data_IF_451357101741
#
_entry.id   IF_451357101741
#
_cell.length_a   1.000
_cell.length_b   1.000
_cell.length_c   1.000
_cell.angle_alpha   90.00
_cell.angle_beta   90.00
_cell.angle_gamma   90.00
#
_symmetry.space_group_name_H-M   'P 1'
#
loop_
_entity.id
_entity.type
_entity.pdbx_description
1 polymer ?
#
# COMPACT_ATOMS: atom_id res chain seq x y z
N UNK A 1 18.99 15.34 -34.88
CA UNK A 1 19.42 14.04 -34.45
C UNK A 1 19.15 13.16 -35.44
N UNK A 2 19.60 12.44 -36.18
CA UNK A 2 19.12 11.90 -37.67
C UNK A 2 18.57 10.64 -37.41
N UNK A 3 17.75 9.77 -37.72
CA UNK A 3 17.37 8.62 -37.38
C UNK A 3 18.13 7.43 -37.20
N UNK A 4 19.40 7.20 -37.80
CA UNK A 4 19.86 6.14 -37.05
C UNK A 4 20.81 6.44 -36.15
N UNK A 5 20.56 7.74 -35.80
CA UNK A 5 21.61 7.95 -34.71
C UNK A 5 20.44 7.84 -33.15
N UNK A 6 19.57 7.52 -33.23
CA UNK A 6 18.04 7.47 -32.75
C UNK A 6 18.37 5.96 -32.06
N UNK A 7 18.04 5.35 -33.20
CA UNK A 7 18.59 3.93 -33.23
C UNK A 7 19.40 2.89 -32.14
N UNK A 8 20.49 3.52 -32.76
CA UNK A 8 21.93 3.65 -31.73
C UNK A 8 22.01 3.81 -30.28
N UNK A 9 21.47 5.06 -30.36
CA UNK A 9 21.53 5.75 -28.87
C UNK A 9 20.11 5.01 -28.33
N UNK A 10 19.14 4.44 -28.61
CA UNK A 10 18.67 3.75 -28.02
C UNK A 10 18.51 2.42 -27.81
N UNK A 11 19.56 1.52 -28.38
CA UNK A 11 20.24 0.64 -28.18
C UNK A 11 21.36 0.28 -27.23
N UNK A 12 22.02 1.68 -27.00
CA UNK A 12 22.94 1.75 -25.86
C UNK A 12 22.51 1.93 -24.60
N UNK A 13 21.60 2.80 -24.45
CA UNK A 13 21.02 3.85 -23.67
C UNK A 13 19.75 2.98 -23.28
N UNK A 14 19.17 2.30 -23.70
CA UNK A 14 17.75 1.45 -22.99
C UNK A 14 18.12 0.56 -22.42
N UNK A 15 19.28 -0.57 -21.82
CA UNK A 15 19.77 -1.60 -21.30
C UNK A 15 20.36 -0.77 -20.31
N UNK A 16 20.86 0.21 -20.54
CA UNK A 16 21.32 0.94 -19.08
C UNK A 16 20.41 1.64 -18.53
N UNK A 17 19.40 2.35 -18.47
CA UNK A 17 18.14 2.86 -17.80
C UNK A 17 17.50 1.50 -17.39
N UNK A 18 17.54 0.57 -18.35
CA UNK A 18 17.11 -0.41 -17.94
C UNK A 18 17.33 -1.07 -16.39
N UNK A 19 18.70 -1.00 -16.38
CA UNK A 19 19.85 -1.46 -14.98
C UNK A 19 19.97 -0.58 -13.73
N UNK A 20 19.19 0.46 -14.58
CA UNK A 20 18.83 1.57 -12.85
C UNK A 20 19.70 3.19 -13.29
N UNK A 21 20.78 3.11 -14.77
CA UNK A 21 21.45 4.05 -14.98
C UNK A 21 20.37 5.19 -14.81
N UNK A 22 20.70 6.38 -13.93
CA UNK A 22 19.39 7.47 -14.42
C UNK A 22 19.67 8.53 -15.13
N UNK A 23 21.19 8.80 -15.67
CA UNK A 23 21.65 9.63 -16.52
C UNK A 23 20.75 9.23 -18.12
N UNK A 24 20.96 7.93 -18.11
CA UNK A 24 20.46 7.35 -19.65
C UNK A 24 19.20 7.51 -19.82
N UNK A 25 18.40 7.28 -18.44
CA UNK A 25 16.81 7.56 -18.53
C UNK A 25 16.74 8.87 -18.78
N UNK A 26 17.31 9.79 -18.11
CA UNK A 26 17.38 11.53 -18.70
C UNK A 26 17.65 11.71 -19.72
N UNK A 27 18.75 10.74 -20.37
CA UNK A 27 19.11 10.97 -22.44
C UNK A 27 17.90 10.67 -23.42
N UNK A 28 16.88 9.44 -22.80
CA UNK A 28 16.06 9.10 -23.20
C UNK A 28 14.70 10.17 -23.37
N UNK A 29 14.65 10.15 -21.82
CA UNK A 29 13.63 11.54 -22.43
C UNK A 29 13.96 12.73 -23.11
N UNK A 30 14.96 13.15 -23.18
CA UNK A 30 15.28 13.73 -24.24
C UNK A 30 15.34 13.71 -25.84
N UNK A 31 15.56 12.52 -25.69
CA UNK A 31 15.66 12.03 -27.14
C UNK A 31 14.06 11.97 -27.42
N UNK A 32 13.20 11.49 -26.53
CA UNK A 32 11.89 10.99 -27.16
C UNK A 32 11.33 12.43 -27.03
N UNK A 33 11.37 13.60 -26.41
CA UNK A 33 11.15 14.94 -26.76
C UNK A 33 11.45 15.61 -28.38
N UNK A 34 12.45 15.30 -28.32
CA UNK A 34 13.14 15.58 -30.03
C UNK A 34 12.81 14.74 -31.26
N UNK A 35 12.15 13.72 -30.43
CA UNK A 35 11.32 13.01 -31.69
C UNK A 35 9.98 12.75 -31.91
N UNK A 36 9.66 14.11 -32.83
CA UNK A 36 7.93 14.33 -32.75
C UNK A 36 7.35 13.06 -34.32
N UNK A 37 8.68 12.54 -34.75
CA UNK A 37 8.08 11.70 -35.41
C UNK A 37 7.27 10.23 -34.98
N UNK A 38 7.54 10.22 -33.48
CA UNK A 38 6.52 8.91 -33.04
C UNK A 38 5.85 10.12 -32.02
N UNK A 39 4.12 9.27 -32.73
CA UNK A 39 2.79 10.40 -32.19
C UNK A 39 2.91 10.01 -30.48
N UNK A 40 3.87 9.64 -29.81
CA UNK A 40 3.30 9.29 -28.23
C UNK A 40 4.61 9.54 -27.94
N UNK A 41 5.47 9.96 -28.20
CA UNK A 41 7.19 11.02 -28.20
C UNK A 41 6.95 11.44 -27.04
N UNK A 42 5.89 12.78 -26.25
CA UNK A 42 6.12 13.05 -25.22
C UNK A 42 5.63 12.16 -24.15
N UNK A 43 4.66 11.38 -24.28
CA UNK A 43 3.87 10.33 -23.23
C UNK A 43 5.65 10.08 -22.72
N UNK A 44 6.14 9.13 -23.60
CA UNK A 44 7.43 8.08 -23.58
C UNK A 44 8.50 9.37 -23.05
N UNK A 45 8.66 10.70 -23.28
CA UNK A 45 9.41 11.51 -22.38
C UNK A 45 9.33 11.44 -20.87
N UNK A 46 8.03 11.83 -20.51
CA UNK A 46 7.30 11.60 -19.12
C UNK A 46 7.76 10.46 -18.56
N UNK A 47 7.33 9.09 -18.76
CA UNK A 47 7.78 8.20 -18.19
C UNK A 47 9.43 8.22 -17.86
N UNK A 48 10.03 8.54 -18.29
CA UNK A 48 11.54 8.64 -18.45
C UNK A 48 11.90 9.56 -17.68
N UNK A 49 11.41 10.94 -18.01
CA UNK A 49 11.83 12.11 -16.88
C UNK A 49 11.39 11.53 -15.19
N UNK A 50 9.75 11.01 -15.40
CA UNK A 50 9.89 10.43 -13.88
C UNK A 50 10.17 9.51 -13.20
N UNK A 51 11.11 8.60 -13.99
CA UNK A 51 11.94 7.66 -12.71
C UNK A 51 13.03 8.75 -13.02
N UNK A 52 13.85 9.45 -14.08
CA UNK A 52 15.28 9.61 -13.53
C UNK A 52 14.74 10.97 -12.62
N UNK A 53 13.76 11.96 -12.34
CA UNK A 53 13.57 12.72 -11.29
C UNK A 53 12.97 11.84 -9.87
N UNK A 54 12.59 10.69 -9.79
CA UNK A 54 12.26 10.30 -8.86
C UNK A 54 13.74 9.60 -8.12
N UNK A 55 14.50 9.45 -8.54
CA UNK A 55 15.86 8.85 -8.71
C UNK A 55 17.06 10.05 -8.28
N UNK A 56 16.35 11.34 -8.19
CA UNK A 56 17.34 12.59 -8.00
C UNK A 56 17.86 13.20 -9.08
N UNK A 57 17.84 12.96 -10.40
CA UNK A 57 17.97 13.55 -11.27
C UNK A 57 17.28 14.48 -11.39
N UNK A 58 18.56 16.37 -11.02
CA UNK A 58 18.13 17.58 -11.47
C UNK A 58 17.71 17.82 -12.47
N UNK A 59 17.72 17.50 -13.65
CA UNK A 59 17.36 18.18 -15.27
C UNK A 59 16.23 17.28 -15.25
N UNK A 60 15.86 16.63 -14.90
CA UNK A 60 14.63 15.46 -14.97
C UNK A 60 13.53 16.38 -14.34
N UNK A 61 14.07 16.87 -13.16
CA UNK A 61 12.92 17.55 -12.02
C UNK A 61 12.39 18.53 -12.89
N UNK A 62 13.41 19.40 -13.43
CA UNK A 62 13.13 20.67 -14.39
C UNK A 62 12.36 20.23 -15.59
N UNK A 63 12.84 19.25 -16.62
CA UNK A 63 11.99 18.93 -17.88
C UNK A 63 10.62 18.43 -17.42
N UNK A 64 10.48 17.60 -16.30
CA UNK A 64 9.35 17.14 -16.64
C UNK A 64 7.84 18.06 -16.15
N UNK A 65 8.09 19.29 -16.21
CA UNK A 65 6.92 20.23 -16.06
C UNK A 65 6.99 20.49 -17.31
N UNK A 66 7.52 20.80 -18.02
CA UNK A 66 7.70 21.98 -19.23
C UNK A 66 7.53 20.32 -20.33
N UNK A 67 7.60 18.97 -20.37
CA UNK A 67 7.11 18.31 -21.30
C UNK A 67 5.66 18.12 -21.19
N UNK A 68 5.28 18.40 -20.03
CA UNK A 68 3.85 18.03 -19.45
C UNK A 68 2.99 18.67 -20.07
N UNK A 69 3.76 20.06 -19.98
CA UNK A 69 3.07 21.50 -20.73
C UNK A 69 3.08 20.99 -22.22
N UNK A 70 3.60 20.58 -22.71
CA UNK A 70 3.75 20.33 -23.83
C UNK A 70 2.89 19.32 -24.32
N UNK A 71 3.10 18.37 -24.11
CA UNK A 71 1.92 17.29 -24.35
C UNK A 71 0.22 18.14 -24.16
N UNK A 72 0.15 18.59 -22.87
CA UNK A 72 -1.17 19.37 -23.15
C UNK A 72 -2.01 20.46 -23.84
N UNK A 73 -0.66 20.76 -24.46
CA UNK A 73 -0.58 21.57 -25.66
C UNK A 73 -1.07 21.30 -26.69
N UNK A 74 0.08 20.15 -27.20
CA UNK A 74 -0.16 19.42 -28.68
C UNK A 74 -1.49 18.18 -28.24
N UNK A 75 -2.34 18.12 -27.07
CA UNK A 75 -3.31 17.21 -26.88
C UNK A 75 -4.38 18.20 -26.86
N UNK A 76 -4.45 19.34 -26.12
CA UNK A 76 -5.32 20.77 -26.49
C UNK A 76 -5.76 21.26 -27.98
N UNK A 77 -4.47 21.39 -28.66
CA UNK A 77 -4.69 21.83 -30.06
C UNK A 77 -5.53 20.52 -31.00
N UNK A 78 -5.49 19.41 -30.45
CA UNK A 78 -6.12 18.71 -31.26
C UNK A 78 -7.19 17.90 -30.62
N UNK A 79 -7.92 18.01 -29.91
CA UNK A 79 -9.12 18.20 -29.48
C UNK A 79 -10.55 18.40 -29.76
N UNK A 80 -11.63 18.58 -30.38
CA UNK A 80 -12.65 19.12 -30.37
C UNK A 80 -13.29 19.34 -28.92
N UNK A 81 -13.03 20.60 -28.61
CA UNK A 81 -13.56 21.38 -27.17
C UNK A 81 -15.42 21.67 -27.50
N UNK A 82 -16.10 20.96 -26.26
CA UNK A 82 -17.56 21.49 -26.49
C UNK A 82 -17.29 22.40 -25.71
N UNK A 83 -17.98 23.37 -26.07
CA UNK A 83 -18.54 24.67 -25.29
C UNK A 83 -17.06 25.16 -24.78
N UNK A 84 -15.95 24.96 -25.15
CA UNK A 84 -14.64 25.71 -24.56
C UNK A 84 -14.11 25.01 -23.39
N UNK A 85 -14.59 23.67 -23.11
CA UNK A 85 -14.28 22.56 -21.80
C UNK A 85 -13.41 21.82 -22.76
N UNK A 86 -12.68 21.20 -21.99
CA UNK A 86 -11.37 20.08 -22.55
C UNK A 86 -12.05 18.94 -21.81
N UNK A 87 -11.93 17.82 -23.06
CA UNK A 87 -12.46 16.34 -22.59
C UNK A 87 -11.29 15.81 -21.61
N UNK A 88 -10.03 16.31 -21.40
CA UNK A 88 -9.27 15.73 -20.39
C UNK A 88 -9.62 15.99 -19.05
N UNK A 89 -9.39 15.35 -18.46
CA UNK A 89 -9.90 15.83 -16.15
C UNK A 89 -8.83 16.50 -16.38
N UNK A 90 -9.36 18.09 -15.74
CA UNK A 90 -8.17 18.69 -14.93
C UNK A 90 -7.43 18.24 -13.70
N UNK A 91 -6.55 18.87 -13.46
CA UNK A 91 -5.47 18.70 -12.28
C UNK A 91 -6.48 18.67 -10.83
N UNK A 92 -7.59 19.42 -11.09
CA UNK A 92 -8.51 19.54 -10.04
C UNK A 92 -9.54 18.07 -10.06
N UNK A 93 -9.67 17.59 -11.04
CA UNK A 93 -10.23 16.44 -11.35
C UNK A 93 -9.90 15.04 -11.05
N UNK A 94 -8.28 15.08 -11.53
CA UNK A 94 -7.61 14.22 -11.30
C UNK A 94 -7.06 14.29 -9.35
N UNK A 95 -7.24 15.15 -8.73
CA UNK A 95 -6.72 15.26 -6.99
C UNK A 95 -7.87 14.86 -6.89
N UNK A 96 -9.58 14.90 -6.91
CA UNK A 96 -10.47 14.80 -6.70
C UNK A 96 -11.00 13.21 -6.73
N UNK A 97 -10.82 12.20 -7.33
CA UNK A 97 -10.43 11.41 -8.16
C UNK A 97 -9.45 10.36 -6.95
N UNK A 98 -8.21 10.95 -7.16
CA UNK A 98 -7.15 10.62 -5.98
C UNK A 98 -7.77 10.68 -4.61
N UNK A 99 -8.16 11.58 -4.15
CA UNK A 99 -8.95 11.90 -2.60
C UNK A 99 -9.89 10.85 -2.80
N UNK A 100 -10.64 10.62 -3.49
CA UNK A 100 -11.92 9.65 -3.78
C UNK A 100 -10.99 7.93 -3.52
N UNK A 101 -10.00 7.90 -4.50
CA UNK A 101 -9.05 6.45 -4.26
C UNK A 101 -8.85 6.68 -2.61
N UNK A 102 -7.87 7.41 -2.57
CA UNK A 102 -7.48 7.32 -1.03
C UNK A 102 -8.51 7.19 0.15
N UNK A 103 -9.42 7.57 -0.28
CA UNK A 103 -10.74 7.43 0.85
C UNK A 103 -11.37 5.98 0.82
N UNK A 104 -11.51 5.39 -0.71
CA UNK A 104 -11.74 4.11 -1.01
C UNK A 104 -10.40 3.22 0.10
N UNK A 105 -9.32 3.19 -0.75
CA UNK A 105 -8.05 2.88 -0.31
C UNK A 105 -8.16 2.53 1.42
N UNK A 106 -8.72 3.53 2.00
CA UNK A 106 -8.75 4.00 3.69
C UNK A 106 -10.09 3.10 4.11
N UNK A 107 -11.14 3.26 3.07
CA UNK A 107 -12.21 2.29 3.76
C UNK A 107 -12.32 0.45 3.06
N UNK A 108 -11.53 0.26 1.86
CA UNK A 108 -11.17 -1.32 2.17
C UNK A 108 -10.09 -1.59 2.97
N UNK A 109 -9.32 -1.19 2.82
CA UNK A 109 -7.91 -1.06 3.60
C UNK A 109 -8.36 -1.62 5.26
N UNK A 110 -9.60 -1.07 5.49
CA UNK A 110 -10.27 -1.29 7.27
C UNK A 110 -10.69 -2.67 7.15
N UNK A 111 -11.26 -3.65 6.04
CA UNK A 111 -11.68 -4.63 6.02
C UNK A 111 -10.56 -5.74 5.68
N UNK A 112 -9.44 -5.59 4.83
CA UNK A 112 -8.69 -6.52 4.37
C UNK A 112 -6.99 -6.58 4.96
N UNK A 113 -6.57 -7.41 5.38
CA UNK A 113 -5.50 -7.30 5.97
C UNK A 113 -4.30 -7.39 4.86
N UNK A 114 -4.52 -6.71 3.86
CA UNK A 114 -3.80 -6.92 2.32
C UNK A 114 -3.33 -5.32 2.60
N UNK A 115 -2.36 -4.87 3.26
CA UNK A 115 -1.81 -3.43 2.65
C UNK A 115 -0.69 -4.06 1.60
N UNK A 116 -1.26 -2.65 0.71
CA UNK A 116 -0.49 -2.43 -0.64
C UNK A 116 1.28 -2.26 0.05
N UNK A 117 1.97 -2.70 -0.06
CA UNK A 117 3.65 -2.32 0.03
C UNK A 117 3.49 -1.29 0.64
N UNK A 118 3.40 -0.58 2.04
CA UNK A 118 4.57 -0.14 2.67
C UNK A 118 5.75 -1.08 3.10
N UNK A 119 6.84 -0.16 2.89
CA UNK A 119 8.10 -0.79 2.49
C UNK A 119 8.27 -1.72 3.85
N UNK A 120 9.06 -2.73 3.83
CA UNK A 120 9.34 -3.45 5.00
C UNK A 120 9.89 -2.69 6.41
N UNK A 121 9.00 -2.37 6.80
CA UNK A 121 9.35 -1.44 8.40
C UNK A 121 9.19 -2.72 9.46
N UNK A 122 9.83 -3.57 10.23
CA UNK A 122 10.17 -4.55 11.17
C UNK A 122 9.50 -3.99 11.87
N UNK A 123 8.48 -4.98 12.49
CA UNK A 123 7.92 -4.28 13.38
C UNK A 123 6.68 -5.85 13.96
N UNK A 124 6.36 -5.45 15.74
CA UNK A 124 6.07 -6.38 16.27
C UNK A 124 4.29 -6.30 15.87
N UNK A 125 4.45 -8.06 14.91
CA UNK A 125 2.59 -8.27 14.88
C UNK A 125 2.21 -8.49 16.52
N UNK A 126 1.32 -8.00 16.89
CA UNK A 126 0.08 -8.57 17.99
C UNK A 126 -1.07 -9.32 17.29
N UNK A 127 -0.95 -10.17 17.35
CA UNK A 127 -2.35 -11.21 17.02
C UNK A 127 -3.11 -11.50 18.38
N UNK A 128 -4.40 -11.19 18.34
CA UNK A 128 -5.23 -11.42 18.95
C UNK A 128 -6.29 -12.17 18.42
N UNK A 129 -6.46 -13.40 19.08
CA UNK A 129 -7.46 -14.44 18.97
C UNK A 129 -8.19 -14.66 19.62
N UNK A 130 -9.74 -14.68 19.16
CA UNK A 130 -10.92 -14.94 20.06
C UNK A 130 -12.08 -15.66 19.21
N UNK A 131 -12.72 -15.99 20.18
CA UNK A 131 -13.67 -17.48 19.62
C UNK A 131 -15.10 -16.29 19.66
N UNK A 132 -15.13 -15.21 20.16
CA UNK A 132 -16.85 -14.63 20.18
C UNK A 132 -16.47 -13.16 20.22
N UNK A 133 -17.58 -12.66 19.61
CA UNK A 133 -17.68 -11.04 19.44
C UNK A 133 -18.24 -10.35 20.16
N UNK A 134 -17.87 -10.88 21.53
CA UNK A 134 -18.68 -10.09 22.65
C UNK A 134 -17.97 -8.78 23.57
N UNK A 135 -18.18 -8.48 24.83
CA UNK A 135 -17.82 -7.70 25.71
C UNK A 135 -16.35 -7.99 26.18
N UNK A 136 -15.77 -9.36 25.85
CA UNK A 136 -14.61 -9.63 26.03
C UNK A 136 -13.71 -9.27 25.28
N UNK A 137 -14.26 -9.23 23.29
CA UNK A 137 -13.39 -8.72 22.35
C UNK A 137 -13.40 -7.27 22.38
N UNK A 138 -14.40 -6.78 22.86
CA UNK A 138 -14.17 -5.49 23.06
C UNK A 138 -13.24 -5.11 23.68
N UNK A 139 -13.28 -4.80 25.03
CA UNK A 139 -12.27 -4.90 26.35
C UNK A 139 -10.72 -5.03 25.44
N UNK A 140 -10.81 -6.55 24.29
CA UNK A 140 -8.90 -6.71 24.41
C UNK A 140 -8.83 -5.85 22.83
N UNK A 141 -9.81 -5.00 22.53
CA UNK A 141 -9.85 -3.83 21.53
C UNK A 141 -9.65 -2.61 21.69
N UNK A 142 -10.14 -2.56 22.86
CA UNK A 142 -9.59 -0.87 23.98
C UNK A 142 -8.86 -1.53 24.56
N UNK A 143 -7.96 -2.54 24.78
CA UNK A 143 -6.12 -2.93 24.83
C UNK A 143 -5.70 -2.94 23.88
N UNK A 144 -5.79 -3.07 23.04
CA UNK A 144 -5.10 -3.04 21.86
C UNK A 144 -5.20 -1.49 20.89
N UNK A 145 -6.00 -0.85 21.01
CA UNK A 145 -5.86 1.12 20.67
C UNK A 145 -4.99 1.52 21.90
N UNK A 146 -4.92 0.98 23.17
CA UNK A 146 -4.08 2.11 23.95
C UNK A 146 -2.83 1.38 23.68
N UNK A 147 -2.28 0.04 22.77
CA UNK A 147 -0.91 -0.36 22.50
C UNK A 147 -0.40 0.64 21.14
N UNK A 148 -1.66 0.54 20.79
CA UNK A 148 -1.46 1.56 19.27
C UNK A 148 -0.77 2.73 19.49
N UNK A 149 -1.55 3.93 20.19
CA UNK A 149 -1.38 5.24 21.22
C UNK A 149 0.20 4.69 21.12
N UNK A 150 0.27 4.09 22.38
CA UNK A 150 1.53 4.24 22.78
C UNK A 150 2.95 3.83 22.06
N UNK A 151 2.56 2.36 21.41
CA UNK A 151 4.04 2.23 20.48
C UNK A 151 3.95 2.42 18.86
N UNK A 152 2.76 3.49 18.13
CA UNK A 152 2.89 3.74 17.76
C UNK A 152 2.82 2.51 16.13
N UNK A 153 3.72 3.04 15.14
CA UNK A 153 4.16 2.26 14.27
C UNK A 153 5.08 1.26 14.45
N UNK A 154 5.62 1.27 15.21
CA UNK A 154 6.58 -0.49 15.43
C UNK A 154 5.75 -1.42 16.40
N UNK A 155 4.60 -1.14 16.31
CA UNK A 155 3.66 -2.21 16.45
C UNK A 155 2.51 -2.69 15.41
N UNK A 156 1.95 -3.17 14.94
CA UNK A 156 0.43 -3.76 14.37
C UNK A 156 -0.07 -5.20 15.07
N UNK A 157 -1.67 -4.51 15.43
CA UNK A 157 -2.64 -5.04 15.84
C UNK A 157 -3.36 -5.89 14.89
N UNK A 158 -3.51 -7.35 14.79
CA UNK A 158 -4.61 -7.95 14.19
C UNK A 158 -5.59 -8.90 14.62
N UNK A 159 -6.73 -8.94 14.34
CA UNK A 159 -7.84 -9.73 14.91
C UNK A 159 -8.26 -11.04 14.39
N UNK A 160 -7.49 -12.04 14.78
CA UNK A 160 -8.56 -13.46 13.98
C UNK A 160 -9.52 -14.14 15.37
N UNK A 161 -10.47 -14.27 14.65
CA UNK A 161 -11.90 -14.58 15.10
C UNK A 161 -12.00 -15.98 14.91
N UNK A 162 -12.00 -17.50 15.95
CA UNK A 162 -11.80 -18.78 15.49
C UNK A 162 -12.96 -18.86 15.04
N UNK A 163 -13.33 -19.74 14.03
CA UNK A 163 -14.58 -20.20 13.86
C UNK A 163 -14.41 -21.48 13.94
N UNK A 164 -15.25 -22.12 14.92
CA UNK A 164 -15.31 -23.51 15.07
C UNK A 164 -16.65 -24.31 14.28
N UNK A 165 -16.13 -24.76 12.68
CA UNK A 165 -17.51 -25.03 11.86
C UNK A 165 -18.74 -26.38 12.74
N UNK A 166 -17.81 -27.13 13.53
CA UNK A 166 -18.60 -27.70 14.51
C UNK A 166 -19.39 -27.71 15.16
N UNK A 167 -19.19 -26.20 15.93
CA UNK A 167 -20.59 -25.24 16.66
C UNK A 167 -21.13 -24.71 16.11
N UNK A 168 -21.24 -24.38 14.90
CA UNK A 168 -21.89 -23.48 14.30
C UNK A 168 -23.53 -24.23 13.80
N UNK A 169 -24.35 -22.74 14.06
CA UNK A 169 -25.54 -23.10 13.68
C UNK A 169 -25.63 -22.80 12.36
N UNK A 170 -26.29 -23.30 11.26
CA UNK A 170 -26.84 -22.41 9.78
C UNK A 170 -27.52 -20.87 10.60
N UNK A 171 -27.59 -20.01 9.78
CA UNK A 171 -28.46 -18.57 9.96
C UNK A 171 -28.01 -17.80 11.40
N UNK A 172 -27.19 -18.04 11.99
CA UNK A 172 -26.67 -17.54 13.04
C UNK A 172 -25.15 -16.65 12.48
N UNK A 173 -24.63 -15.76 13.19
CA UNK A 173 -23.31 -15.31 12.63
C UNK A 173 -22.61 -16.47 13.44
N UNK A 174 -21.24 -16.58 12.71
CA UNK A 174 -20.55 -17.55 13.53
C UNK A 174 -19.65 -17.52 14.00
N UNK A 175 -19.46 -15.76 15.10
CA UNK A 175 -18.74 -15.74 16.42
C UNK A 175 -19.73 -15.14 16.81
N UNK A 176 -20.96 -15.60 16.94
CA UNK A 176 -21.81 -14.96 18.14
C UNK A 176 -21.66 -13.15 18.62
N UNK A 177 -22.60 -12.39 18.88
CA UNK A 177 -22.46 -11.69 19.14
C UNK A 177 -23.19 -10.37 17.65
N UNK A 178 -22.93 -8.84 18.05
CA UNK A 178 -23.04 -7.99 17.19
C UNK A 178 -22.33 -6.80 17.00
N UNK A 179 -20.67 -7.07 17.17
CA UNK A 179 -20.02 -5.83 17.09
C UNK A 179 -18.80 -6.37 17.03
N UNK A 180 -18.36 -6.41 15.62
CA UNK A 180 -17.09 -7.00 14.94
C UNK A 180 -16.45 -5.58 15.38
N UNK A 181 -15.35 -5.92 15.88
CA UNK A 181 -14.25 -4.67 16.32
C UNK A 181 -14.50 -3.98 14.35
N UNK A 182 -13.81 -2.45 14.82
CA UNK A 182 -14.06 -1.73 13.28
C UNK A 182 -12.36 -2.21 12.45
N UNK A 183 -11.87 -2.80 12.81
CA UNK A 183 -10.43 -3.06 12.05
C UNK A 183 -10.02 -4.59 12.04
N UNK A 184 -9.72 -5.24 10.83
CA UNK A 184 -8.00 -5.97 11.06
C UNK A 184 -9.38 -7.81 11.19
N UNK A 185 -10.31 -7.97 11.07
CA UNK A 185 -10.88 -8.98 11.15
C UNK A 185 -10.38 -10.77 10.16
N UNK A 186 -9.67 -11.57 10.47
CA UNK A 186 -8.96 -12.63 9.92
C UNK A 186 -9.88 -14.19 10.40
N UNK A 187 -11.11 -14.21 9.99
CA UNK A 187 -10.96 -15.73 10.14
C UNK A 187 -10.30 -16.83 10.15
N UNK A 188 -10.41 -17.09 11.20
CA UNK A 188 -9.47 -18.41 11.23
C UNK A 188 -10.14 -19.94 11.91
N UNK A 189 -10.37 -20.44 10.57
CA UNK A 189 -11.01 -21.51 10.86
C UNK A 189 -10.57 -22.62 11.26
N UNK A 190 -11.33 -23.41 12.47
CA UNK A 190 -10.64 -24.44 13.42
C UNK A 190 -9.45 -24.29 14.16
N UNK A 191 -9.29 -23.14 14.43
CA UNK A 191 -8.41 -22.28 14.93
C UNK A 191 -6.64 -22.87 14.26
N UNK A 192 -6.36 -22.80 13.36
CA UNK A 192 -5.26 -23.46 12.39
C UNK A 192 -4.68 -22.55 12.50
N UNK A 193 -4.57 -20.78 12.42
CA UNK A 193 -3.60 -20.07 12.46
C UNK A 193 -3.70 -19.88 14.24
N UNK A 194 -4.34 -20.13 15.16
CA UNK A 194 -4.03 -20.29 16.53
C UNK A 194 -3.24 -21.50 16.98
N UNK A 195 -3.31 -22.20 16.93
CA UNK A 195 -2.66 -23.16 16.37
C UNK A 195 -1.08 -23.01 16.34
N UNK A 196 -1.00 -22.46 15.33
CA UNK A 196 0.17 -22.83 14.44
C UNK A 196 1.13 -21.57 15.47
N UNK A 197 0.61 -20.85 15.91
CA UNK A 197 1.09 -19.68 17.38
C UNK A 197 1.17 -20.30 18.24
N UNK A 198 0.47 -21.37 18.70
CA UNK A 198 1.18 -21.91 20.26
C UNK A 198 -0.18 -22.23 21.04
N UNK A 199 -1.16 -20.93 20.25
CA UNK A 199 -2.06 -20.77 21.15
C UNK A 199 -3.25 -22.10 21.49
N UNK A 200 -3.17 -22.27 23.01
CA UNK A 200 -4.34 -23.18 23.49
C UNK A 200 -5.08 -23.03 23.79
N UNK A 201 -5.59 -22.16 24.16
CA UNK A 201 -6.62 -21.63 24.92
C UNK A 201 -7.20 -20.02 24.09
N UNK A 202 -8.55 -19.88 24.46
CA UNK A 202 -9.25 -18.27 24.05
C UNK A 202 -10.03 -17.53 25.06
N UNK A 203 -10.23 -16.52 24.97
CA UNK A 203 -9.23 -15.75 24.18
C UNK A 203 -7.61 -15.57 24.07
N UNK A 204 -6.66 -15.35 22.82
CA UNK A 204 -4.91 -15.16 23.68
C UNK A 204 -4.26 -13.70 22.71
N UNK A 205 -3.66 -13.75 23.20
CA UNK A 205 -2.52 -12.68 22.28
C UNK A 205 -1.24 -13.19 21.80
N UNK A 206 -0.86 -12.95 20.93
CA UNK A 206 0.49 -13.83 20.36
C UNK A 206 1.51 -12.90 20.15
N UNK A 207 2.67 -12.56 20.69
CA UNK A 207 3.46 -10.84 20.54
C UNK A 207 4.57 -11.70 19.44
N UNK A 208 4.29 -11.27 18.60
CA UNK A 208 5.60 -11.68 16.92
C UNK A 208 6.01 -10.95 16.44
N UNK A 209 7.60 -10.68 17.02
CA UNK A 209 8.92 -10.00 16.58
C UNK A 209 8.90 -10.09 15.19
N UNK A 210 9.40 -9.15 14.23
CA UNK A 210 9.94 -9.47 13.08
C UNK A 210 10.72 -9.99 12.96
N UNK A 211 11.90 -10.73 14.04
CA UNK A 211 12.45 -11.50 13.86
C UNK A 211 12.81 -12.32 15.28
N UNK A 212 13.16 -13.63 15.19
CA UNK A 212 13.28 -13.95 17.12
C UNK A 212 11.93 -14.97 17.14
N UNK A 213 11.71 -15.40 18.42
CA UNK A 213 10.84 -16.44 18.86
C UNK A 213 9.25 -15.46 19.47
N UNK A 214 8.01 -16.18 18.79
CA UNK A 214 6.72 -15.37 19.39
C UNK A 214 6.76 -15.45 20.72
N UNK A 215 6.01 -15.06 21.16
CA UNK A 215 5.65 -15.25 22.73
C UNK A 215 3.90 -15.22 22.82
N UNK A 216 3.35 -16.31 23.16
CA UNK A 216 1.74 -16.64 23.65
C UNK A 216 1.64 -15.88 25.42
N UNK A 217 0.82 -14.45 25.01
CA UNK A 217 0.60 -13.77 26.37
C UNK A 217 -1.00 -14.45 27.17
N UNK A 218 -0.67 -14.95 28.05
CA UNK A 218 -1.72 -15.48 28.71
C UNK A 218 -2.25 -14.05 29.60
N UNK A 219 -1.04 -13.48 30.00
CA UNK A 219 -1.44 -12.37 31.16
C UNK A 219 -1.48 -10.92 30.65
N UNK A 220 -3.17 -10.52 30.39
CA UNK A 220 -2.77 -9.50 29.07
C UNK A 220 -2.36 -7.87 29.57
N UNK A 221 -2.33 -8.18 31.02
CA UNK A 221 -1.66 -6.95 32.07
C UNK A 221 0.28 -6.90 31.52
N UNK A 222 0.78 -8.04 31.33
CA UNK A 222 2.32 -7.78 31.00
C UNK A 222 2.65 -7.75 29.71
N UNK A 223 1.51 -7.55 28.45
CA UNK A 223 1.56 -7.13 27.34
C UNK A 223 2.26 -6.01 26.49
N UNK A 224 2.54 -4.68 27.69
CA UNK A 224 3.18 -3.73 27.78
C UNK A 224 4.99 -3.58 27.74
N UNK A 225 4.89 -4.56 28.57
CA UNK A 225 6.43 -4.71 29.20
C UNK A 225 6.72 -5.90 28.48
N UNK A 226 6.20 -6.54 27.64
CA UNK A 226 6.56 -8.00 27.01
C UNK A 226 7.14 -7.47 25.58
N UNK A 227 5.56 -6.13 24.76
CA UNK A 227 6.55 -5.64 23.88
C UNK A 227 7.66 -5.07 24.20
N UNK A 228 7.92 -3.88 24.97
CA UNK A 228 9.01 -3.31 25.36
C UNK A 228 10.14 -4.00 25.01
N UNK A 229 9.88 -5.46 25.46
CA UNK A 229 11.42 -6.23 25.87
C UNK A 229 11.67 -6.76 24.10
N UNK A 230 10.94 -6.40 23.41
CA UNK A 230 11.04 -7.58 21.70
C UNK A 230 11.30 -5.58 21.08
N UNK A 231 11.00 -4.53 21.69
CA UNK A 231 11.55 -3.45 20.25
C UNK A 231 13.32 -2.98 20.60
#
# INVERSE_FOLDING_TARGET
MRSGDKEKAWELLFPLAQSGEVQSMFYLGEMMVRSPEYGDNLERAIKFFTVAAAKGHEGAKAMLPRVKAMLEQQVSGALPTIAGTSGLPSQADIATVNAKLEKYKAEVLRFTDNIVESADIPRIDVLVFVERTDSTAERLYGLTQSLERQFGNKIRTKFFVVIRPETWKPGTPPTGGSVLPPNGFTPDFKGNLANQHGVRKLPSIVVLPPSGQAKVVDDFSSLTSTISSML
#
